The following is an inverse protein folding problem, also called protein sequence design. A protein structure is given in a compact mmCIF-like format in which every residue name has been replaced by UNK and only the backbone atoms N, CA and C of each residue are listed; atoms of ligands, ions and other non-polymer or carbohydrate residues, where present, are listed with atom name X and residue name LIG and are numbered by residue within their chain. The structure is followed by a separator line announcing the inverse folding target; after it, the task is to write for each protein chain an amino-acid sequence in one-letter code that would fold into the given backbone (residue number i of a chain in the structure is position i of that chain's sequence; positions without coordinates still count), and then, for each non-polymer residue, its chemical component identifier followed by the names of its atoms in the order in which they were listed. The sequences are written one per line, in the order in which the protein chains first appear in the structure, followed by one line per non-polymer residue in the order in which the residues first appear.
data_IF_518647269828
#
_entry.id   IF_518647269828
#
_cell.length_a   1.000
_cell.length_b   1.000
_cell.length_c   1.000
_cell.angle_alpha   90.00
_cell.angle_beta   90.00
_cell.angle_gamma   90.00
#
_symmetry.space_group_name_H-M   'P 1'
#
loop_
_entity.id
_entity.type
_entity.pdbx_description
1 polymer ?
#
# COMPACT_ATOMS: atom_id res chain seq x y z
N UNK A 1 6.15 -3.19 2.39
CA UNK A 1 6.32 -1.67 1.76
C UNK A 1 8.53 -1.65 2.19
N UNK A 2 9.18 -1.42 0.77
CA UNK A 2 10.68 -1.35 0.68
C UNK A 2 11.22 -0.89 1.88
N UNK A 3 12.35 -0.72 2.49
CA UNK A 3 13.06 0.13 2.97
C UNK A 3 13.12 1.51 2.20
N UNK A 4 13.01 1.50 1.09
CA UNK A 4 13.24 2.60 0.13
C UNK A 4 12.38 3.41 0.38
N UNK A 5 10.56 2.98 0.18
CA UNK A 5 9.81 4.01 0.49
C UNK A 5 9.51 4.72 1.07
N UNK A 6 10.07 4.48 2.32
CA UNK A 6 10.03 5.89 3.31
C UNK A 6 10.40 6.74 3.14
N UNK A 7 11.83 6.69 3.01
CA UNK A 7 12.89 7.73 2.40
C UNK A 7 12.32 8.51 1.60
N UNK A 8 11.51 7.79 0.54
CA UNK A 8 11.50 8.45 -0.63
C UNK A 8 10.17 8.97 -0.64
N UNK A 9 9.56 9.03 0.66
CA UNK A 9 8.53 10.23 1.04
C UNK A 9 9.17 11.04 2.13
N UNK A 10 9.93 11.19 3.08
CA UNK A 10 10.54 12.03 3.52
C UNK A 10 11.19 12.61 3.16
N UNK A 11 10.65 14.28 3.60
CA UNK A 11 11.60 15.46 3.31
C UNK A 11 12.96 15.57 3.90
N UNK A 12 13.57 16.14 3.00
CA UNK A 12 14.93 16.58 3.72
C UNK A 12 15.18 18.18 3.81
N UNK A 13 14.90 19.09 4.83
CA UNK A 13 14.59 20.37 4.86
C UNK A 13 15.71 21.28 3.99
N UNK A 14 17.40 20.37 4.28
CA UNK A 14 18.42 21.57 4.36
C UNK A 14 18.60 21.18 2.57
N UNK A 15 17.85 20.62 1.74
CA UNK A 15 18.61 20.05 0.39
C UNK A 15 17.43 20.26 -0.41
N UNK A 16 16.35 21.13 -0.27
CA UNK A 16 15.09 21.83 -0.92
C UNK A 16 14.96 21.52 -2.20
N UNK A 17 16.16 21.82 -2.96
CA UNK A 17 16.39 22.02 -4.34
C UNK A 17 16.97 20.57 -5.02
N UNK A 18 17.72 19.91 -4.40
CA UNK A 18 17.58 18.66 -4.94
C UNK A 18 16.62 17.57 -4.24
N UNK A 19 15.57 17.64 -3.34
CA UNK A 19 14.32 17.58 -3.33
C UNK A 19 13.43 17.47 -4.24
N UNK A 20 13.33 18.65 -4.75
CA UNK A 20 12.62 19.02 -5.64
C UNK A 20 13.06 18.55 -7.12
N UNK A 21 14.43 18.58 -7.46
CA UNK A 21 14.66 17.59 -8.81
C UNK A 21 14.59 16.50 -8.94
N UNK A 22 14.95 15.49 -7.73
CA UNK A 22 14.41 14.17 -7.58
C UNK A 22 13.02 13.79 -7.61
N UNK A 23 12.31 14.54 -7.58
CA UNK A 23 10.60 14.42 -6.62
C UNK A 23 10.01 13.75 -8.34
N UNK A 24 10.32 14.61 -9.17
CA UNK A 24 9.23 13.63 -10.47
C UNK A 24 10.00 12.77 -10.98
N UNK A 25 11.54 12.31 -11.07
CA UNK A 25 11.65 11.24 -11.48
C UNK A 25 11.04 9.86 -10.54
N UNK A 26 11.30 10.16 -8.25
CA UNK A 26 10.85 9.51 -7.88
C UNK A 26 8.84 8.78 -8.14
N UNK A 27 8.74 10.29 -8.26
CA UNK A 27 6.94 10.08 -8.68
C UNK A 27 6.62 9.05 -9.83
N UNK A 28 7.66 9.56 -11.17
CA UNK A 28 6.95 8.41 -12.68
C UNK A 28 7.22 6.72 -12.01
N UNK A 29 8.39 6.39 -11.39
CA UNK A 29 9.09 5.26 -10.78
C UNK A 29 7.92 4.39 -10.17
N UNK A 30 7.06 5.39 -9.03
CA UNK A 30 5.97 4.96 -8.43
C UNK A 30 4.93 4.89 -9.45
N UNK A 31 4.33 5.35 -10.12
CA UNK A 31 3.73 5.58 -10.98
C UNK A 31 3.44 4.82 -11.81
N UNK A 32 4.68 4.08 -12.64
CA UNK A 32 5.28 3.20 -13.79
C UNK A 32 4.41 1.77 -13.01
N UNK A 33 5.00 1.58 -11.59
CA UNK A 33 5.13 0.10 -10.84
C UNK A 33 3.79 0.23 -10.76
N UNK A 34 2.85 1.48 -10.70
CA UNK A 34 1.61 1.59 -10.02
C UNK A 34 0.41 1.06 -11.13
N UNK A 35 1.27 1.57 -12.33
CA UNK A 35 -0.02 0.80 -13.58
C UNK A 35 0.66 -0.35 -14.04
N UNK A 36 1.76 -0.58 -14.31
CA UNK A 36 2.15 -2.59 -14.11
C UNK A 36 1.10 -3.40 -13.44
N UNK A 37 1.13 -2.75 -11.81
CA UNK A 37 0.76 -3.57 -10.79
C UNK A 37 -0.78 -3.58 -11.27
N UNK A 38 -1.45 -2.42 -11.51
CA UNK A 38 -2.86 -2.47 -12.51
C UNK A 38 -3.25 -3.33 -13.28
N UNK A 39 -2.38 -3.54 -14.49
CA UNK A 39 -2.52 -4.15 -15.52
C UNK A 39 -2.50 -5.53 -14.97
N UNK A 40 -1.24 -6.04 -14.33
CA UNK A 40 -1.44 -7.48 -14.23
C UNK A 40 -2.76 -8.00 -13.07
N UNK A 41 -3.30 -6.59 -12.15
CA UNK A 41 -4.84 -7.62 -11.44
C UNK A 41 -5.61 -7.29 -12.24
N UNK A 42 -5.60 -6.37 -13.52
CA UNK A 42 -6.85 -6.51 -14.08
C UNK A 42 -7.00 -8.00 -14.97
N UNK A 43 -5.97 -8.32 -15.68
CA UNK A 43 -5.15 -9.54 -16.40
C UNK A 43 -5.91 -10.77 -15.47
N UNK A 44 -5.75 -10.69 -14.07
CA UNK A 44 -5.72 -11.67 -13.23
C UNK A 44 -7.09 -12.06 -13.10
N UNK A 45 -8.02 -10.60 -12.91
CA UNK A 45 -9.54 -11.04 -12.89
C UNK A 45 -10.26 -11.57 -13.48
N UNK A 46 -9.35 -11.01 -15.06
CA UNK A 46 -10.29 -11.91 -16.16
C UNK A 46 -10.13 -13.19 -16.20
N UNK A 47 -8.51 -13.69 -15.95
CA UNK A 47 -8.25 -15.19 -15.69
C UNK A 47 -8.66 -15.88 -14.64
N UNK A 48 -9.66 -15.33 -13.75
CA UNK A 48 -10.74 -16.00 -12.57
C UNK A 48 -11.77 -16.21 -13.28
N UNK A 49 -12.32 -14.92 -13.60
CA UNK A 49 -13.87 -15.08 -14.58
C UNK A 49 -13.92 -16.49 -15.52
N UNK A 50 -12.98 -16.13 -16.69
CA UNK A 50 -12.77 -17.72 -17.59
C UNK A 50 -12.71 -19.02 -16.80
N UNK A 51 -11.83 -18.97 -15.93
CA UNK A 51 -11.67 -20.06 -14.98
C UNK A 51 -13.01 -20.80 -14.70
N UNK A 52 -13.83 -19.72 -13.87
CA UNK A 52 -15.01 -19.92 -13.18
C UNK A 52 -15.77 -20.35 -14.20
N UNK A 53 -16.10 -19.70 -15.24
CA UNK A 53 -16.45 -19.93 -16.41
C UNK A 53 -16.58 -21.73 -16.99
N UNK A 54 -15.00 -21.94 -17.20
CA UNK A 54 -14.36 -23.10 -17.36
C UNK A 54 -14.91 -24.25 -16.46
N UNK A 55 -14.79 -24.12 -15.16
CA UNK A 55 -15.05 -24.51 -14.68
C UNK A 55 -16.76 -25.10 -14.11
N UNK A 56 -17.31 -23.99 -14.11
CA UNK A 56 -19.06 -24.15 -14.71
C UNK A 56 -19.35 -25.21 -15.98
N UNK A 57 -18.52 -25.22 -16.97
CA UNK A 57 -18.77 -25.87 -18.03
C UNK A 57 -18.39 -26.99 -17.85
N UNK A 58 -17.37 -27.64 -17.32
CA UNK A 58 -16.87 -28.98 -16.74
C UNK A 58 -18.09 -29.52 -16.10
N UNK A 59 -18.46 -28.94 -14.68
CA UNK A 59 -18.86 -29.37 -13.53
C UNK A 59 -20.51 -30.12 -14.64
N UNK A 60 -21.28 -28.71 -15.37
CA UNK A 60 -22.34 -29.09 -16.04
C UNK A 60 -22.09 -30.40 -17.09
N UNK A 61 -20.78 -30.69 -17.40
CA UNK A 61 -20.68 -31.68 -18.66
C UNK A 61 -20.34 -33.00 -17.91
N UNK A 62 -19.70 -33.37 -16.81
CA UNK A 62 -19.47 -34.42 -15.89
C UNK A 62 -19.77 -34.22 -14.40
N UNK A 63 -21.42 -34.07 -14.35
CA UNK A 63 -21.23 -33.69 -12.46
C UNK A 63 -20.82 -34.95 -11.69
N UNK A 64 -21.23 -36.08 -11.78
CA UNK A 64 -20.59 -36.89 -10.91
C UNK A 64 -19.09 -37.02 -10.91
N UNK A 65 -18.59 -36.08 -11.66
CA UNK A 65 -16.68 -35.96 -11.37
C UNK A 65 -16.67 -35.41 -10.29
N UNK A 66 -17.35 -34.55 -10.11
CA UNK A 66 -17.16 -33.41 -9.10
C UNK A 66 -17.68 -33.38 -7.53
N UNK A 67 -18.90 -34.94 -8.05
CA UNK A 67 -19.70 -35.22 -6.62
C UNK A 67 -20.96 -34.93 -6.36
N UNK A 68 -21.61 -34.24 -7.49
CA UNK A 68 -22.94 -33.91 -7.69
C UNK A 68 -23.50 -34.97 -8.64
N UNK A 69 -24.59 -35.51 -7.30
CA UNK A 69 -25.83 -35.93 -7.71
C UNK A 69 -27.14 -35.59 -8.74
N UNK A 70 -26.75 -34.00 -8.30
CA UNK A 70 -27.94 -33.20 -9.04
C UNK A 70 -27.82 -32.08 -9.03
N UNK A 71 -27.54 -31.77 -10.68
CA UNK A 71 -27.10 -30.48 -11.19
C UNK A 71 -28.04 -29.40 -11.18
N UNK A 72 -28.01 -28.59 -10.04
CA UNK A 72 -28.45 -27.56 -9.69
C UNK A 72 -27.32 -25.89 -9.75
N UNK A 73 -28.06 -24.93 -10.30
CA UNK A 73 -27.16 -24.11 -10.17
C UNK A 73 -26.49 -23.44 -9.01
N UNK A 74 -27.07 -23.47 -7.53
CA UNK A 74 -26.81 -23.51 -6.53
C UNK A 74 -25.48 -24.40 -5.77
N UNK A 75 -25.74 -25.69 -6.62
CA UNK A 75 -24.69 -26.89 -5.93
C UNK A 75 -23.30 -26.88 -6.98
N UNK A 76 -23.53 -26.16 -8.87
CA UNK A 76 -22.60 -26.19 -9.04
C UNK A 76 -21.46 -24.53 -8.50
N UNK A 77 -22.06 -23.67 -8.28
CA UNK A 77 -21.51 -22.20 -7.66
C UNK A 77 -20.66 -22.88 -6.65
N UNK A 78 -21.44 -23.23 -5.94
CA UNK A 78 -21.02 -24.10 -4.47
C UNK A 78 -19.52 -25.02 -4.64
N UNK A 79 -19.34 -26.27 -5.77
CA UNK A 79 -18.56 -26.74 -6.27
C UNK A 79 -17.29 -25.60 -6.57
N UNK A 80 -17.47 -24.69 -7.79
CA UNK A 80 -16.74 -23.79 -8.13
C UNK A 80 -15.98 -22.95 -7.37
N UNK A 81 -16.61 -22.19 -5.75
CA UNK A 81 -16.10 -22.26 -4.87
C UNK A 81 -15.21 -22.50 -4.05
N UNK A 82 -14.99 -24.23 -4.06
CA UNK A 82 -14.34 -25.06 -3.46
C UNK A 82 -13.31 -25.85 -4.25
N UNK A 83 -12.89 -25.02 -5.39
CA UNK A 83 -12.37 -25.71 -6.03
C UNK A 83 -11.14 -25.31 -5.98
N UNK A 84 -9.76 -25.84 -6.02
CA UNK A 84 -8.16 -25.84 -5.38
C UNK A 84 -7.90 -24.63 -6.65
N UNK A 85 -7.98 -24.68 -7.80
CA UNK A 85 -7.32 -23.85 -9.12
C UNK A 85 -7.74 -22.67 -8.88
N UNK A 86 -9.28 -22.61 -8.51
CA UNK A 86 -9.89 -20.91 -7.91
C UNK A 86 -9.52 -20.59 -7.22
N UNK A 87 -9.08 -21.32 -6.11
CA UNK A 87 -8.56 -20.35 -4.54
C UNK A 87 -6.94 -20.11 -4.99
N UNK A 88 -6.56 -20.74 -5.45
CA UNK A 88 -5.04 -20.22 -6.22
C UNK A 88 -4.87 -19.23 -6.73
N UNK A 89 -6.01 -19.24 -8.14
CA UNK A 89 -5.98 -18.33 -8.62
C UNK A 89 -6.46 -16.54 -7.86
N UNK A 90 -7.67 -16.93 -7.12
CA UNK A 90 -8.17 -15.63 -6.41
C UNK A 90 -6.89 -15.11 -5.18
N UNK A 91 -6.12 -16.45 -4.03
CA UNK A 91 -4.98 -15.78 -3.68
C UNK A 91 -4.22 -15.13 -4.35
N UNK A 92 -3.46 -15.73 -5.59
CA UNK A 92 -2.58 -14.54 -6.40
C UNK A 92 -3.36 -13.42 -6.95
N UNK A 93 -4.95 -13.64 -7.31
CA UNK A 93 -5.61 -11.78 -7.08
C UNK A 93 -5.57 -11.28 -6.11
N UNK A 94 -5.31 -11.70 -4.68
CA UNK A 94 -5.64 -10.98 -3.70
C UNK A 94 -4.12 -10.57 -3.32
N UNK A 95 -3.26 -11.28 -3.81
CA UNK A 95 -1.77 -10.71 -3.63
C UNK A 95 -1.40 -9.67 -4.66
N UNK A 96 -2.06 -9.82 -5.74
CA UNK A 96 -1.92 -8.16 -6.95
C UNK A 96 -2.55 -7.17 -6.48
N UNK A 97 -3.86 -7.15 -5.94
CA UNK A 97 -5.15 -6.08 -5.76
C UNK A 97 -4.11 -5.54 -4.21
N UNK A 98 -3.58 -6.01 -3.34
CA UNK A 98 -2.72 -5.59 -2.22
C UNK A 98 -1.42 -4.62 -2.91
N UNK A 99 -0.78 -5.18 -3.70
CA UNK A 99 0.31 -4.68 -4.22
C UNK A 99 0.24 -3.32 -5.08
N UNK A 100 -0.93 -3.12 -5.68
CA UNK A 100 -1.40 -2.23 -6.62
C UNK A 100 -1.90 -1.30 -5.88
N UNK A 101 -2.94 -1.67 -4.38
CA UNK A 101 -2.92 -0.87 -3.80
C UNK A 101 -1.93 -0.17 -2.78
N UNK A 102 -0.87 -0.71 -2.81
CA UNK A 102 -0.05 0.19 -1.65
C UNK A 102 0.92 0.76 -3.06
N UNK A 103 1.35 0.29 -3.94
CA UNK A 103 1.90 1.41 -4.96
C UNK A 103 0.98 2.73 -5.10
N UNK A 104 -0.58 2.37 -5.11
CA UNK A 104 -1.22 3.60 -5.79
C UNK A 104 -1.19 4.57 -4.58
N UNK A 105 -1.02 4.11 -3.29
CA UNK A 105 -0.93 5.04 -2.10
C UNK A 105 0.58 5.69 -1.98
N UNK A 106 1.45 4.83 -2.68
CA UNK A 106 2.69 6.00 -2.68
C UNK A 106 2.51 6.74 -3.32
N UNK A 107 2.31 6.73 -4.62
CA UNK A 107 1.70 7.79 -5.63
C UNK A 107 1.19 9.05 -5.16
N UNK A 108 0.23 8.93 -4.48
CA UNK A 108 -0.47 9.93 -3.60
C UNK A 108 0.11 10.30 -2.33
N UNK A 109 1.37 9.64 -1.49
CA UNK A 109 1.81 10.06 -0.91
C UNK A 109 3.14 11.29 -1.64
N UNK A 110 3.57 10.43 -2.72
CA UNK A 110 4.35 11.64 -2.98
C UNK A 110 3.66 12.84 -3.63
N UNK A 111 2.47 12.80 -4.01
CA UNK A 111 1.66 14.43 -4.88
C UNK A 111 1.99 14.98 -3.29
N UNK A 112 1.01 14.20 -2.49
CA UNK A 112 1.59 15.07 -0.64
C UNK A 112 2.73 15.88 -0.29
N UNK A 113 3.72 15.00 -0.75
CA UNK A 113 5.18 15.73 -0.94
C UNK A 113 5.32 16.54 -1.34
N UNK A 114 4.77 16.30 -3.03
CA UNK A 114 5.26 17.66 -3.38
C UNK A 114 4.42 18.86 -3.40
N UNK A 115 3.13 18.87 -2.59
CA UNK A 115 2.33 19.99 -1.76
C UNK A 115 3.09 20.44 -0.66
N UNK A 116 4.04 19.50 -0.36
CA UNK A 116 4.40 19.86 1.22
C UNK A 116 5.90 20.76 0.76
N UNK A 117 6.19 20.34 -0.10
CA UNK A 117 7.46 21.34 -0.83
C UNK A 117 7.37 22.33 -1.20
N UNK A 118 6.27 22.65 -2.19
CA UNK A 118 5.70 24.23 -2.62
C UNK A 118 5.59 24.89 -1.21
N UNK A 119 4.89 24.46 -0.27
CA UNK A 119 4.87 25.63 0.98
C UNK A 119 6.05 25.68 1.85
N UNK A 120 6.97 24.28 1.76
CA UNK A 120 8.73 24.82 2.58
C UNK A 120 9.05 25.95 1.85
N UNK A 121 9.22 25.85 0.29
CA UNK A 121 9.85 26.71 -0.26
C UNK A 121 8.73 28.06 -0.62
N UNK A 122 7.46 28.70 -0.45
CA UNK A 122 6.97 29.29 -0.15
C UNK A 122 7.40 30.50 1.44
N UNK A 123 7.53 29.07 2.13
CA UNK A 123 8.00 29.64 3.90
C UNK A 123 9.73 30.18 3.86
N UNK A 124 10.27 29.81 3.06
CA UNK A 124 11.53 30.06 2.85
C UNK A 124 11.78 31.51 2.14
N UNK A 125 11.13 31.62 0.95
CA UNK A 125 10.73 33.00 -0.22
C UNK A 125 10.06 34.07 0.88
N UNK A 126 9.43 33.88 2.09
CA UNK A 126 8.91 34.70 3.04
C UNK A 126 10.37 34.90 4.38
N UNK A 127 11.34 34.46 4.41
CA UNK A 127 12.05 35.11 4.79
C UNK A 127 12.14 34.33 6.26
N UNK A 128 11.17 33.36 6.68
CA UNK A 128 10.68 32.26 7.25
C UNK A 128 11.75 32.36 8.30
N UNK A 129 12.80 31.64 7.58
CA UNK A 129 14.20 31.34 8.55
C UNK A 129 14.96 32.13 8.89
N UNK A 130 15.06 33.65 8.18
CA UNK A 130 16.02 34.70 8.11
C UNK A 130 15.69 35.55 9.67
N UNK A 131 15.01 34.99 10.57
CA UNK A 131 14.65 36.16 11.57
C UNK A 131 16.01 36.14 12.27
N UNK A 132 16.21 37.51 13.30
CA UNK A 132 17.50 37.44 14.07
C UNK A 132 17.42 36.56 15.61
N UNK A 133 16.60 35.77 15.61
CA UNK A 133 16.31 34.76 16.17
C UNK A 133 17.17 33.65 16.06
N UNK A 134 18.27 33.19 17.59
CA UNK A 134 19.12 31.98 17.33
C UNK A 134 18.28 31.16 16.61
N UNK A 135 18.96 30.99 15.33
CA UNK A 135 18.84 30.07 14.09
C UNK A 135 18.43 28.88 14.46
N UNK A 136 17.06 28.06 14.52
CA UNK A 136 16.13 27.11 14.87
C UNK A 136 16.92 26.25 13.56
N UNK A 137 17.90 25.02 14.11
CA UNK A 137 17.76 24.32 13.15
C UNK A 137 17.33 23.14 12.89
N UNK A 138 16.52 23.31 11.98
CA UNK A 138 15.11 22.36 11.37
C UNK A 138 15.33 20.73 10.93
N UNK A 139 17.12 20.12 10.93
CA UNK A 139 17.36 18.70 10.87
C UNK A 139 17.49 18.07 12.85
N UNK A 140 18.00 19.06 13.38
CA UNK A 140 17.84 18.97 15.11
C UNK A 140 16.41 18.93 15.17
N UNK A 141 15.56 20.28 14.95
CA UNK A 141 14.26 20.12 15.65
C UNK A 141 13.44 18.72 15.46
N UNK A 142 13.22 18.05 13.60
CA UNK A 142 12.71 17.15 12.99
C UNK A 142 13.20 16.34 14.17
N UNK A 143 14.38 16.11 13.69
CA UNK A 143 15.22 14.68 14.37
C UNK A 143 14.45 14.55 15.78
N UNK A 144 14.23 15.67 16.43
CA UNK A 144 14.09 15.62 18.09
C UNK A 144 12.50 15.08 18.22
N UNK A 145 11.45 15.61 16.96
CA UNK A 145 10.39 15.47 16.64
C UNK A 145 9.81 13.86 16.69
N UNK A 146 11.08 13.00 15.88
CA UNK A 146 11.14 12.01 15.10
C UNK A 146 11.17 11.09 16.68
N UNK A 147 12.25 11.50 17.08
CA UNK A 147 12.59 10.49 18.04
C UNK A 147 11.16 10.77 19.21
N UNK A 148 10.91 12.05 19.39
CA UNK A 148 9.62 11.81 20.80
C UNK A 148 8.40 11.08 20.06
N UNK A 149 8.57 10.97 18.42
CA UNK A 149 7.07 10.10 18.30
C UNK A 149 7.24 8.07 18.60
N UNK A 150 9.15 8.38 18.22
CA UNK A 150 9.40 6.89 18.31
C UNK A 150 9.30 6.37 19.82
N UNK A 151 9.75 7.18 20.39
CA UNK A 151 9.34 7.20 22.21
C UNK A 151 8.09 6.87 22.77
N UNK A 152 7.02 7.93 21.59
CA UNK A 152 5.87 8.02 21.79
C UNK A 152 5.47 6.11 22.00
N UNK A 153 5.45 5.64 20.53
CA UNK A 153 4.89 4.41 20.41
C UNK A 153 5.18 3.45 20.95
N UNK A 154 6.81 3.20 21.46
CA UNK A 154 7.11 2.15 22.11
C UNK A 154 6.35 2.25 23.28
N UNK A 155 5.82 3.73 23.90
CA UNK A 155 4.90 3.74 25.15
C UNK A 155 4.15 3.20 24.85
N UNK A 156 3.50 3.47 23.87
CA UNK A 156 1.95 2.69 23.64
C UNK A 156 1.70 1.46 23.46
N UNK A 157 3.14 1.26 22.95
CA UNK A 157 3.09 -0.59 22.31
C UNK A 157 3.71 -1.53 23.84
N UNK A 158 3.78 -0.83 25.09
CA UNK A 158 3.88 -1.23 26.23
C UNK A 158 2.48 -0.92 26.83
N UNK A 159 1.94 -0.46 26.88
CA UNK A 159 0.73 0.48 27.34
C UNK A 159 -0.49 -0.50 26.69
N UNK A 160 -0.35 -1.18 25.84
CA UNK A 160 -1.30 -2.12 24.65
C UNK A 160 -0.42 -3.50 25.39
N UNK A 161 0.06 -3.86 25.82
CA UNK A 161 0.95 -5.15 26.00
C UNK A 161 0.47 -5.71 27.55
N UNK A 162 0.33 -5.03 28.30
CA UNK A 162 -0.21 -4.59 29.54
C UNK A 162 -1.76 -4.67 30.37
N UNK A 163 -2.60 -4.16 28.86
CA UNK A 163 -4.06 -3.88 29.09
C UNK A 163 -4.27 -5.27 28.50
N UNK A 164 -3.51 -6.53 28.02
CA UNK A 164 -3.94 -7.59 27.14
C UNK A 164 -3.64 -9.15 28.78
N UNK A 165 -2.85 -7.96 29.06
CA UNK A 165 -2.16 -8.89 30.35
C UNK A 165 -2.88 -9.21 31.45
N UNK A 166 -3.79 -7.72 31.78
CA UNK A 166 -4.71 -7.62 32.98
C UNK A 166 -5.95 -8.00 32.62
N UNK A 167 -6.56 -8.30 31.42
CA UNK A 167 -8.06 -8.54 31.15
C UNK A 167 -7.50 -9.85 31.07
N UNK A 168 -6.80 -10.68 31.25
CA UNK A 168 -6.52 -12.51 31.17
C UNK A 168 -6.44 -13.07 32.49
N UNK A 169 -7.11 -12.46 33.82
CA UNK A 169 -6.75 -12.40 35.34
C UNK A 169 -8.02 -13.07 35.44
#
# INVERSE_FOLDING_TARGET
MSSDYDKDISVDPLQLDVEWAKQAQTFHRYAEQAADARDLMERQKEKVAVLEAELGLAIRSNPTKYGLEKVTEGAIQSTILLDSSRKEAMEKLATLIHRHELLSIAVRSLDQKKSALENLVRLQGQNYFASPSVPRDIGSEWAKEVERNAARDKVKEVMASKKTRTVSR
#
